data_IF_144032248604
#
_entry.id   IF_144032248604
#
_cell.length_a   1.000
_cell.length_b   1.000
_cell.length_c   1.000
_cell.angle_alpha   90.00
_cell.angle_beta   90.00
_cell.angle_gamma   90.00
#
_symmetry.space_group_name_H-M   'P 1'
#
loop_
_entity.id
_entity.type
_entity.pdbx_description
1 polymer ?
#
# COMPACT_ATOMS: atom_id res chain seq x y z
N UNK A 1 0.54 -4.03 -16.65
CA UNK A 1 1.72 -4.29 -15.76
C UNK A 1 1.64 -3.29 -14.72
N UNK A 2 1.68 -2.38 -14.84
CA UNK A 2 1.46 -0.80 -13.77
C UNK A 2 0.33 -1.58 -12.29
N UNK A 3 -1.05 -2.13 -12.31
CA UNK A 3 -1.83 -2.75 -11.22
C UNK A 3 -1.30 -3.66 -10.81
N UNK A 4 -0.56 -5.11 -11.94
CA UNK A 4 0.40 -5.96 -10.68
C UNK A 4 1.57 -5.53 -10.48
N UNK A 5 2.51 -5.03 -10.68
CA UNK A 5 3.81 -4.37 -9.82
C UNK A 5 2.56 -4.05 -8.61
N UNK A 6 1.84 -2.69 -7.85
CA UNK A 6 1.32 -2.13 -6.84
C UNK A 6 0.46 -3.37 -6.35
N UNK A 7 0.04 -4.42 -7.23
CA UNK A 7 -0.14 -5.50 -5.92
C UNK A 7 1.41 -6.02 -5.09
N UNK A 8 2.02 -6.53 -6.77
CA UNK A 8 3.13 -7.28 -6.15
C UNK A 8 4.00 -6.69 -4.60
N UNK A 9 4.16 -5.24 -5.23
CA UNK A 9 4.78 -4.38 -4.00
C UNK A 9 4.00 -4.34 -2.73
N UNK A 10 2.69 -4.79 -2.53
CA UNK A 10 2.18 -4.70 -1.29
C UNK A 10 2.28 -6.14 -0.71
N UNK A 11 2.49 -7.80 -1.69
CA UNK A 11 2.93 -8.73 -0.71
C UNK A 11 3.94 -8.98 -0.43
N UNK A 12 4.83 -8.10 -1.23
CA UNK A 12 6.31 -8.09 -0.59
C UNK A 12 6.71 -7.37 1.04
N UNK A 13 5.69 -5.91 0.65
CA UNK A 13 5.69 -5.44 2.06
C UNK A 13 4.99 -6.47 3.01
N UNK A 14 3.87 -7.10 2.84
CA UNK A 14 3.31 -7.64 4.08
C UNK A 14 4.24 -9.06 4.08
N UNK A 15 5.20 -9.59 3.22
CA UNK A 15 6.14 -10.44 3.89
C UNK A 15 7.26 -9.73 5.15
N UNK A 16 7.85 -8.43 4.45
CA UNK A 16 8.78 -7.88 5.66
C UNK A 16 7.97 -7.56 7.10
N UNK A 17 6.45 -7.53 6.63
CA UNK A 17 6.37 -7.44 7.77
C UNK A 17 5.84 -8.93 9.10
N UNK A 18 5.04 -9.65 8.46
CA UNK A 18 5.28 -11.12 8.62
C UNK A 18 6.57 -11.29 9.14
N UNK A 19 7.63 -11.35 8.45
CA UNK A 19 8.92 -12.41 9.01
C UNK A 19 9.32 -11.06 9.81
N UNK A 20 9.12 -9.98 10.46
CA UNK A 20 9.49 -9.18 11.52
C UNK A 20 10.96 -8.59 10.76
N UNK A 21 11.04 -7.91 9.44
CA UNK A 21 12.03 -7.61 8.79
C UNK A 21 12.27 -6.12 8.70
N UNK A 22 10.74 -5.89 9.58
CA UNK A 22 10.25 -3.84 8.84
C UNK A 22 11.88 -2.74 8.94
N UNK A 23 12.66 -3.25 10.33
CA UNK A 23 14.00 -2.66 10.79
C UNK A 23 15.38 -3.23 10.13
N UNK A 24 15.14 -4.05 9.14
CA UNK A 24 16.14 -4.27 8.77
C UNK A 24 17.46 -3.62 8.02
N UNK A 25 16.64 -2.89 7.94
CA UNK A 25 17.32 -1.50 7.38
C UNK A 25 17.19 -0.21 8.40
N UNK A 26 17.62 -0.02 9.35
CA UNK A 26 17.08 0.85 10.27
C UNK A 26 17.37 2.10 10.03
N UNK A 27 17.60 2.53 8.60
CA UNK A 27 17.96 4.01 8.26
C UNK A 27 17.24 4.20 7.13
N UNK A 28 16.94 5.74 6.80
CA UNK A 28 16.29 5.96 5.48
C UNK A 28 17.12 7.58 5.01
N UNK A 29 17.41 7.53 3.42
CA UNK A 29 17.39 6.92 2.65
C UNK A 29 18.51 5.69 2.46
N UNK A 30 20.03 5.73 3.42
CA UNK A 30 20.35 4.57 3.40
C UNK A 30 19.86 3.46 4.27
N UNK A 31 20.50 1.96 4.03
CA UNK A 31 20.02 0.86 4.48
C UNK A 31 20.59 1.22 6.20
N UNK A 32 22.05 1.30 6.11
CA UNK A 32 22.81 1.77 7.69
C UNK A 32 23.43 2.75 7.45
N UNK A 33 24.29 4.01 8.26
CA UNK A 33 24.95 4.96 8.20
C UNK A 33 25.81 4.90 7.27
N UNK A 34 26.47 5.70 6.62
CA UNK A 34 27.25 5.34 5.27
C UNK A 34 26.91 4.39 4.23
N UNK A 35 25.78 3.94 4.68
CA UNK A 35 25.73 2.72 3.29
C UNK A 35 24.20 2.50 2.68
N UNK A 36 24.00 2.70 1.65
CA UNK A 36 22.81 2.62 0.94
C UNK A 36 22.42 1.37 0.56
N UNK A 37 23.76 0.31 0.81
CA UNK A 37 23.61 -1.28 0.72
C UNK A 37 23.59 -1.88 1.85
N UNK A 38 22.78 -3.23 1.80
CA UNK A 38 23.38 -3.77 3.02
C UNK A 38 24.53 -3.97 3.58
N UNK A 39 25.34 -4.08 4.47
CA UNK A 39 26.71 -4.31 5.22
C UNK A 39 26.65 -5.78 5.79
N UNK A 40 27.68 -6.64 5.37
CA UNK A 40 27.88 -7.94 6.04
C UNK A 40 27.77 -7.78 7.54
N UNK A 41 28.07 -7.01 7.77
CA UNK A 41 28.22 -7.26 9.38
C UNK A 41 27.57 -5.89 10.65
N UNK A 42 26.04 -5.91 9.71
CA UNK A 42 25.04 -5.53 10.59
C UNK A 42 24.55 -6.05 11.89
N UNK A 43 23.70 -5.68 12.55
CA UNK A 43 23.76 -5.94 13.81
C UNK A 43 22.55 -7.19 14.07
N UNK A 44 21.04 -6.54 12.74
CA UNK A 44 20.38 -6.73 12.44
C UNK A 44 20.37 -8.18 11.81
N UNK A 45 19.56 -9.59 11.55
CA UNK A 45 19.58 -10.50 11.12
C UNK A 45 19.95 -10.79 9.59
N UNK A 46 21.13 -10.92 8.81
CA UNK A 46 21.00 -10.85 7.36
C UNK A 46 19.51 -10.98 6.15
N UNK A 47 19.55 -11.88 7.06
CA UNK A 47 17.86 -12.57 6.00
C UNK A 47 17.13 -11.27 6.23
N UNK A 48 16.08 -10.64 7.48
CA UNK A 48 15.63 -9.83 7.26
C UNK A 48 16.05 -8.31 6.89
N UNK A 49 17.64 -8.26 6.86
CA UNK A 49 18.07 -7.09 5.76
C UNK A 49 18.11 -7.05 4.30
N UNK A 50 18.24 -8.03 4.26
CA UNK A 50 17.73 -8.39 2.69
C UNK A 50 16.30 -8.86 2.44
N UNK A 51 15.27 -9.12 2.96
CA UNK A 51 13.84 -8.45 2.51
C UNK A 51 13.38 -7.41 2.70
N UNK A 52 13.62 -6.86 3.54
CA UNK A 52 13.38 -5.40 3.70
C UNK A 52 14.19 -4.72 2.42
N UNK A 53 15.47 -4.61 2.09
CA UNK A 53 16.36 -4.36 1.11
C UNK A 53 15.45 -4.58 -0.06
N UNK A 54 14.97 -5.42 -0.49
CA UNK A 54 14.75 -6.08 -1.58
C UNK A 54 13.46 -5.34 -1.78
N UNK A 55 12.16 -5.16 -0.70
CA UNK A 55 11.36 -4.58 -1.29
C UNK A 55 11.26 -2.99 -1.50
N UNK A 56 12.52 -2.60 -0.97
CA UNK A 56 12.76 -0.92 -1.32
C UNK A 56 13.58 -0.78 -2.19
N UNK A 57 13.94 -1.95 -3.08
CA UNK A 57 14.83 -1.82 -4.65
C UNK A 57 13.36 -1.92 -5.31
N UNK A 58 12.69 -2.56 -5.26
CA UNK A 58 10.91 -2.84 -6.08
C UNK A 58 10.39 -1.95 -5.77
N UNK A 59 10.36 -0.87 -5.57
CA UNK A 59 10.14 0.48 -5.12
C UNK A 59 10.55 1.18 -6.14
N UNK A 60 11.44 1.26 -7.07
CA UNK A 60 12.38 2.06 -8.15
C UNK A 60 12.02 1.16 -9.23
N UNK A 61 11.83 0.22 -9.23
CA UNK A 61 11.14 -0.86 -10.40
C UNK A 61 9.59 -0.37 -10.69
N UNK A 62 8.60 0.02 -9.88
CA UNK A 62 7.72 0.48 -9.66
C UNK A 62 7.71 2.00 -10.33
N UNK A 63 8.67 3.00 -9.83
CA UNK A 63 8.35 4.34 -10.74
C UNK A 63 8.97 3.94 -11.86
N UNK A 64 9.94 3.10 -12.51
CA UNK A 64 10.71 2.76 -13.89
C UNK A 64 8.70 2.53 -14.73
N UNK A 65 7.90 1.94 -14.53
CA UNK A 65 7.11 1.15 -15.05
C UNK A 65 5.90 2.59 -14.88
N UNK A 66 6.06 3.52 -13.90
CA UNK A 66 4.88 4.28 -13.45
C UNK A 66 5.01 5.53 -14.64
N UNK A 67 6.53 5.61 -14.93
CA UNK A 67 7.15 7.12 -15.32
C UNK A 67 6.78 6.29 -17.13
N UNK A 68 6.73 5.15 -17.60
CA UNK A 68 6.57 4.65 -18.72
C UNK A 68 4.95 4.53 -19.03
N UNK A 69 4.32 4.07 -17.97
CA UNK A 69 2.83 4.37 -18.23
C UNK A 69 2.27 5.87 -18.71
N UNK A 70 3.07 7.03 -17.45
CA UNK A 70 2.73 8.40 -18.25
C UNK A 70 2.95 8.68 -19.27
N UNK A 71 5.06 8.46 -19.57
CA UNK A 71 4.84 8.55 -20.75
C UNK A 71 3.87 8.09 -22.01
N UNK A 72 3.43 6.92 -22.25
CA UNK A 72 2.45 6.26 -23.04
C UNK A 72 1.00 6.59 -22.94
N UNK A 73 0.54 7.43 -21.96
CA UNK A 73 -0.58 8.45 -21.75
C UNK A 73 -0.26 9.75 -22.43
N UNK A 74 0.99 10.02 -22.22
CA UNK A 74 1.09 11.68 -22.76
C UNK A 74 1.63 11.76 -24.61
N UNK A 75 1.86 10.33 -24.97
CA UNK A 75 2.38 9.97 -25.93
C UNK A 75 0.99 9.48 -26.62
N UNK A 76 -0.09 8.94 -26.11
CA UNK A 76 -1.08 8.34 -26.92
C UNK A 76 -2.28 10.01 -26.51
N UNK A 77 -1.97 10.88 -26.26
CA UNK A 77 -3.00 12.09 -26.68
C UNK A 77 -4.08 11.90 -25.73
N UNK A 78 -4.45 10.74 -24.62
CA UNK A 78 -5.30 10.38 -24.12
C UNK A 78 -5.58 11.64 -22.37
N UNK A 79 -5.99 13.27 -22.94
CA UNK A 79 -6.13 14.01 -21.57
C UNK A 79 -6.64 13.33 -20.56
N UNK A 80 -7.87 12.45 -20.70
CA UNK A 80 -8.81 11.79 -19.25
C UNK A 80 -7.79 11.12 -18.41
N UNK A 81 -7.19 10.31 -18.73
CA UNK A 81 -6.14 9.29 -18.25
C UNK A 81 -4.48 10.11 -17.55
N UNK A 82 -4.48 11.55 -17.75
CA UNK A 82 -2.69 12.54 -17.34
C UNK A 82 -2.95 12.14 -16.01
N UNK A 83 -3.93 12.36 -15.56
CA UNK A 83 -4.12 13.11 -13.98
C UNK A 83 -3.72 11.41 -13.08
N UNK A 84 -4.37 10.78 -13.61
CA UNK A 84 -4.51 9.14 -12.90
C UNK A 84 -2.83 9.03 -13.11
N UNK A 85 -2.48 9.22 -14.12
CA UNK A 85 -0.92 8.81 -14.51
C UNK A 85 -0.42 9.49 -14.00
N UNK A 86 -0.47 10.72 -13.82
CA UNK A 86 0.33 11.74 -13.01
C UNK A 86 0.45 11.11 -11.53
N UNK A 87 -0.76 10.83 -11.18
CA UNK A 87 -0.77 10.71 -9.85
C UNK A 87 -0.09 9.31 -9.10
N UNK A 88 -0.26 8.58 -10.18
CA UNK A 88 0.69 7.36 -9.83
C UNK A 88 1.94 7.59 -9.53
N UNK A 89 2.91 8.16 -10.55
CA UNK A 89 4.33 8.97 -10.38
C UNK A 89 4.32 9.44 -9.00
N UNK A 90 3.31 10.60 -8.51
CA UNK A 90 3.50 10.95 -7.32
C UNK A 90 3.55 10.33 -6.33
N UNK A 91 2.30 9.66 -6.20
CA UNK A 91 1.81 8.67 -5.47
C UNK A 91 2.89 7.80 -4.90
N UNK A 92 3.76 7.16 -5.72
CA UNK A 92 5.14 6.60 -6.05
C UNK A 92 6.19 6.67 -4.79
N UNK A 93 6.16 8.24 -5.08
CA UNK A 93 7.25 9.20 -4.71
C UNK A 93 7.00 9.22 -3.09
N UNK A 94 5.04 9.75 -3.02
CA UNK A 94 5.33 9.64 -1.51
C UNK A 94 5.28 8.36 -0.97
N UNK A 95 5.20 7.26 -1.59
CA UNK A 95 4.94 5.89 -0.31
C UNK A 95 6.67 6.16 -0.32
N UNK A 96 7.55 6.09 -1.07
CA UNK A 96 8.92 6.36 -0.72
C UNK A 96 9.46 6.85 0.38
N UNK A 97 8.91 8.55 0.35
CA UNK A 97 8.75 9.27 1.76
C UNK A 97 8.31 8.65 2.85
N UNK A 98 6.90 7.79 2.68
CA UNK A 98 5.75 7.56 3.64
C UNK A 98 6.70 6.33 4.66
N UNK A 99 7.12 5.90 3.25
CA UNK A 99 7.92 4.33 4.28
C UNK A 99 9.07 4.70 4.65
N UNK A 100 10.21 5.90 4.35
CA UNK A 100 11.30 6.60 4.96
C UNK A 100 10.76 7.20 6.51
N UNK A 101 9.61 7.39 6.39
CA UNK A 101 9.08 8.24 7.78
C UNK A 101 8.74 7.22 8.66
N UNK A 102 7.84 5.73 7.96
CA UNK A 102 7.73 4.85 9.19
C UNK A 102 8.88 4.04 9.37
N UNK A 103 10.54 3.84 8.72
CA UNK A 103 11.28 3.50 8.99
C UNK A 103 11.82 4.56 10.03
N UNK A 104 12.00 5.37 10.00
CA UNK A 104 12.39 6.93 10.81
C UNK A 104 11.38 6.60 12.76
N UNK A 105 10.61 6.84 12.40
CA UNK A 105 9.51 6.30 13.75
C UNK A 105 9.22 5.04 13.73
N UNK A 106 10.49 4.25 13.61
CA UNK A 106 10.49 3.26 14.36
C UNK A 106 9.18 1.72 14.20
N UNK A 107 8.42 1.65 12.49
CA UNK A 107 7.31 1.35 12.43
C UNK A 107 6.34 1.89 12.88
N UNK A 108 6.53 2.81 13.77
CA UNK A 108 4.64 3.93 14.60
C UNK A 108 3.87 3.07 13.65
N UNK A 109 2.55 2.37 14.44
CA UNK A 109 1.36 1.36 13.74
C UNK A 109 0.60 3.07 12.93
N UNK A 110 0.52 4.08 13.19
CA UNK A 110 -0.03 5.03 12.38
C UNK A 110 0.54 5.41 11.12
N UNK A 111 2.00 5.29 11.18
CA UNK A 111 2.52 5.35 10.00
C UNK A 111 2.78 4.21 8.90
N UNK A 112 2.46 2.94 9.73
CA UNK A 112 2.65 1.83 9.27
C UNK A 112 1.21 1.56 7.82
N UNK A 113 0.36 1.70 8.51
CA UNK A 113 -1.39 2.14 8.34
C UNK A 113 -1.66 2.78 7.26
N UNK A 114 -0.94 4.16 7.10
CA UNK A 114 -0.90 5.51 6.30
C UNK A 114 -0.39 4.33 5.12
N UNK A 115 0.77 4.24 4.84
CA UNK A 115 1.97 3.48 4.29
C UNK A 115 0.71 2.79 3.06
N UNK A 116 0.37 1.54 4.12
CA UNK A 116 -0.93 0.60 3.58
C UNK A 116 -1.81 1.64 3.11
N UNK A 117 -2.43 2.47 3.56
CA UNK A 117 -3.98 2.89 3.08
C UNK A 117 -3.51 3.95 1.45
N UNK A 118 -2.28 4.69 1.82
CA UNK A 118 -1.44 5.35 0.17
C UNK A 118 -1.57 3.70 -0.84
N UNK A 119 -0.91 3.08 -0.49
CA UNK A 119 -0.98 1.88 -1.12
C UNK A 119 -2.27 1.10 -1.84
N UNK A 120 -3.06 1.36 -1.26
CA UNK A 120 -4.78 0.78 -1.95
C UNK A 120 -5.26 2.06 -2.52
N UNK A 121 -5.06 3.27 -2.15
CA UNK A 121 -5.42 3.71 -3.11
C UNK A 121 -4.92 4.03 -4.39
N UNK A 122 -3.34 3.63 -4.63
CA UNK A 122 -2.98 3.95 -5.55
C UNK A 122 -3.04 2.26 -6.51
N UNK A 123 -3.34 1.48 -5.97
CA UNK A 123 -4.21 0.37 -6.46
C UNK A 123 -5.22 0.56 -7.09
N UNK A 124 -6.46 1.17 -6.55
CA UNK A 124 -7.82 1.95 -7.39
C UNK A 124 -7.51 2.87 -7.96
N UNK A 125 -6.30 3.80 -8.10
CA UNK A 125 -5.93 4.12 -9.43
C UNK A 125 -5.22 3.47 -10.57
N UNK A 126 -4.69 2.82 -10.34
CA UNK A 126 -4.36 2.04 -11.20
C UNK A 126 -5.06 0.70 -12.05
N UNK A 127 -6.24 0.75 -11.26
CA UNK A 127 -7.38 -0.04 -11.84
C UNK A 127 -8.19 0.81 -12.55
N UNK A 128 -8.38 2.10 -11.88
CA UNK A 128 -8.81 2.78 -13.07
C UNK A 128 -8.59 3.35 -14.04
N UNK A 129 -7.27 3.35 -14.06
CA UNK A 129 -6.03 3.75 -15.20
C UNK A 129 -6.43 2.55 -16.45
N UNK A 130 -6.35 1.53 -15.93
CA UNK A 130 -6.47 0.52 -16.54
C UNK A 130 -8.08 0.05 -17.33
N UNK A 131 -9.34 0.30 -16.49
CA UNK A 131 -10.50 0.08 -16.64
C UNK A 131 -10.81 1.30 -17.97
N UNK A 132 -10.35 2.77 -17.84
CA UNK A 132 -10.55 3.33 -18.63
C UNK A 132 -10.08 3.46 -19.86
N UNK A 133 -8.81 2.51 -19.81
CA UNK A 133 -7.67 2.56 -20.95
C UNK A 133 -9.00 1.54 -21.85
N UNK A 134 -9.62 0.69 -21.52
CA UNK A 134 -10.03 -0.36 -22.06
C UNK A 134 -11.51 -0.01 -22.44
N UNK A 135 -11.99 1.00 -21.69
CA UNK A 135 -13.85 1.35 -21.88
C UNK A 135 -13.38 2.55 -21.76
N UNK A 136 -13.38 3.56 -23.30
CA UNK A 136 -13.28 5.09 -22.81
C UNK A 136 -14.77 5.21 -22.04
N UNK A 137 -14.46 6.60 -21.16
CA UNK A 137 -15.93 7.29 -19.83
C UNK A 137 -16.98 7.32 -21.24
N UNK A 138 -17.93 6.76 -21.85
CA UNK A 138 -19.32 7.21 -22.34
C UNK A 138 -19.79 7.57 -21.00
N UNK A 139 -20.30 8.69 -21.22
CA UNK A 139 -21.46 8.76 -19.88
C UNK A 139 -22.75 7.66 -20.16
N UNK A 140 -22.45 6.85 -19.03
CA UNK A 140 -23.27 5.49 -19.21
C UNK A 140 -24.22 6.15 -17.76
N UNK A 141 -25.49 6.33 -18.53
CA UNK A 141 -26.34 6.66 -17.40
C UNK A 141 -26.70 5.38 -16.38
N UNK A 142 -26.01 5.40 -15.24
CA UNK A 142 -25.89 3.84 -14.53
C UNK A 142 -27.47 3.91 -13.87
N UNK A 143 -28.08 2.95 -13.87
CA UNK A 143 -29.57 2.81 -12.61
C UNK A 143 -29.15 3.69 -11.28
N UNK A 144 -29.76 4.24 -10.47
CA UNK A 144 -29.76 5.11 -9.18
C UNK A 144 -29.64 3.72 -8.29
N UNK A 145 -30.38 2.81 -8.38
CA UNK A 145 -29.63 1.65 -7.69
C UNK A 145 -28.26 1.09 -7.14
N UNK A 146 -27.95 1.08 -8.88
CA UNK A 146 -26.37 0.34 -9.40
C UNK A 146 -25.50 1.31 -8.63
N UNK A 147 -25.78 2.43 -8.54
CA UNK A 147 -24.73 3.76 -7.92
C UNK A 147 -25.19 3.48 -6.33
N UNK A 148 -26.03 3.16 -6.04
CA UNK A 148 -25.90 3.16 -4.45
C UNK A 148 -25.79 2.05 -3.79
N UNK A 149 -25.73 0.76 -4.35
CA UNK A 149 -25.12 -0.45 -4.20
C UNK A 149 -23.60 -0.38 -4.24
N UNK A 150 -22.84 0.17 -5.37
CA UNK A 150 -21.56 0.29 -5.77
C UNK A 150 -21.06 1.39 -4.79
N UNK A 151 -21.38 2.64 -4.34
CA UNK A 151 -20.75 3.53 -3.15
C UNK A 151 -21.02 2.63 -1.78
N UNK A 152 -22.04 2.17 -1.37
CA UNK A 152 -22.00 1.13 -0.65
C UNK A 152 -20.87 0.22 0.34
N UNK A 153 -20.61 -1.02 -1.46
CA UNK A 153 -19.77 -1.60 -1.53
C UNK A 153 -18.11 -0.86 -1.07
N UNK A 154 -18.31 0.16 -2.03
CA UNK A 154 -16.82 0.74 -1.74
C UNK A 154 -16.97 1.96 -0.35
N UNK A 155 -17.93 2.01 0.49
CA UNK A 155 -18.19 2.89 1.49
C UNK A 155 -17.73 1.54 2.77
N UNK A 156 -18.36 0.80 2.23
CA UNK A 156 -17.85 -0.82 3.35
C UNK A 156 -16.59 -1.38 3.64
N UNK A 157 -16.00 -1.97 1.75
CA UNK A 157 -14.58 -2.10 1.67
C UNK A 157 -13.84 -1.27 2.34
N UNK A 158 -13.71 0.24 2.50
CA UNK A 158 -13.13 1.04 2.86
C UNK A 158 -12.62 1.22 4.63
N UNK A 159 -13.90 0.61 5.09
CA UNK A 159 -14.02 0.35 7.03
C UNK A 159 -13.32 -0.66 6.62
N UNK A 160 -13.69 -1.64 6.08
CA UNK A 160 -13.25 -3.10 6.19
C UNK A 160 -11.50 -2.79 6.07
N UNK A 161 -11.24 -2.74 5.09
CA UNK A 161 -9.50 -1.59 4.93
C UNK A 161 -9.04 -1.05 6.07
N UNK A 162 -9.62 -0.08 6.42
CA UNK A 162 -9.12 0.65 7.54
C UNK A 162 -8.87 0.26 9.12
N UNK A 163 -10.11 -0.45 9.37
CA UNK A 163 -10.58 -1.41 10.49
C UNK A 163 -9.46 -2.36 10.38
N UNK A 164 -8.80 -3.56 9.55
CA UNK A 164 -7.69 -4.09 9.36
C UNK A 164 -6.85 -3.56 9.53
N UNK A 165 -6.17 -2.05 9.16
CA UNK A 165 -4.94 -1.20 9.45
C UNK A 165 -4.91 -1.05 11.27
N UNK A 166 -5.64 -1.12 12.07
CA UNK A 166 -5.70 -0.86 13.60
C UNK A 166 -5.65 -2.12 14.46
N UNK A 167 -6.73 -3.37 13.95
CA UNK A 167 -6.04 -4.91 14.25
C UNK A 167 -4.81 -5.40 14.07
N UNK A 168 -4.06 -4.84 12.83
CA UNK A 168 -2.56 -5.30 12.55
C UNK A 168 -1.94 -4.26 12.89
N UNK A 169 -2.07 -2.91 13.64
CA UNK A 169 -1.37 -1.86 14.29
C UNK A 169 -1.15 -2.17 16.09
N UNK A 170 -2.65 -3.41 16.48
CA UNK A 170 -2.68 -3.58 17.62
C UNK A 170 -2.12 -4.95 18.05
N UNK A 171 -2.20 -5.63 17.13
CA UNK A 171 -1.72 -7.39 16.87
C UNK A 171 -0.20 -7.37 17.43
N UNK A 172 -0.06 -8.85 17.50
CA UNK A 172 2.03 -9.41 17.05
C UNK A 172 2.48 -8.68 16.24
N UNK A 173 2.18 -8.88 14.86
CA UNK A 173 2.95 -8.69 13.82
C UNK A 173 3.26 -7.65 13.08
N UNK A 174 3.37 -6.51 13.99
CA UNK A 174 3.53 -5.20 13.38
C UNK A 174 5.42 -4.85 12.51
N UNK A 175 5.58 -6.15 12.32
CA UNK A 175 7.39 -5.69 11.43
C UNK A 175 8.17 -5.78 12.02
N UNK A 176 8.14 -5.83 13.87
CA UNK A 176 9.11 -5.97 14.12
C UNK A 176 9.14 -5.92 15.99
N UNK A 177 9.73 -6.65 16.61
CA UNK A 177 9.50 -7.17 17.94
C UNK A 177 9.27 -5.72 19.12
N UNK A 178 10.30 -4.76 18.69
CA UNK A 178 10.25 -4.14 19.52
C UNK A 178 9.09 -2.74 19.23
N UNK A 179 8.44 -3.21 18.12
CA UNK A 179 7.46 -1.68 17.66
C UNK A 179 6.54 -1.55 18.76
N UNK A 180 6.25 -0.16 18.47
CA UNK A 180 5.17 0.43 19.20
C UNK A 180 3.66 -0.39 18.55
N UNK A 181 2.52 -0.49 19.64
CA UNK A 181 1.34 -0.72 19.65
C UNK A 181 0.44 0.00 19.54
N UNK A 182 -0.57 -0.37 18.84
CA UNK A 182 -2.23 0.57 19.34
C UNK A 182 -2.30 0.27 20.78
N UNK A 183 -2.66 1.39 21.62
CA UNK A 183 -3.64 0.62 22.92
C UNK A 183 -4.78 0.47 22.96
N UNK A 184 -5.42 -0.60 21.95
CA UNK A 184 -6.68 -0.70 21.99
C UNK A 184 -6.35 -2.29 22.55
N UNK A 185 -8.00 -2.79 22.94
CA UNK A 185 -7.88 -4.20 23.05
C UNK A 185 -8.30 -5.19 21.63
N UNK A 186 -6.95 -5.87 21.66
CA UNK A 186 -6.97 -6.52 20.29
C UNK A 186 -8.16 -7.11 20.26
N UNK A 187 -9.14 -7.69 21.11
CA UNK A 187 -10.05 -9.00 20.79
C UNK A 187 -11.67 -8.21 20.65
N UNK A 188 -11.74 -6.67 21.38
CA UNK A 188 -13.06 -5.99 20.29
C UNK A 188 -12.33 -5.39 19.01
N UNK A 189 -11.45 -4.78 19.06
CA UNK A 189 -11.33 -4.15 17.34
C UNK A 189 -11.22 -5.09 16.26
N UNK A 190 -10.65 -6.87 16.62
CA UNK A 190 -10.67 -7.86 15.50
C UNK A 190 -12.44 -8.11 15.70
N UNK A 191 -12.88 -7.99 16.49
CA UNK A 191 -14.42 -8.31 16.22
C UNK A 191 -15.15 -7.51 15.21
N UNK A 192 -14.96 -6.33 15.87
CA UNK A 192 -15.21 -5.13 15.03
C UNK A 192 -15.32 -4.77 13.32
N UNK A 193 -13.93 -5.98 12.67
CA UNK A 193 -13.27 -6.17 11.98
C UNK A 193 -14.30 -7.11 10.88
N UNK A 194 -14.22 -7.72 11.85
CA UNK A 194 -14.73 -9.22 11.73
C UNK A 194 -16.07 -8.75 11.24
N UNK A 195 -16.87 -8.05 11.89
CA UNK A 195 -18.01 -7.54 11.74
C UNK A 195 -18.26 -6.82 10.39
N UNK A 196 -17.25 -6.14 9.94
CA UNK A 196 -17.21 -5.10 8.92
C UNK A 196 -17.43 -5.91 8.03
N UNK A 197 -16.19 -7.19 7.93
CA UNK A 197 -15.69 -8.42 6.89
C UNK A 197 -17.59 -8.91 6.21
N UNK A 198 -18.50 -9.35 7.86
CA UNK A 198 -19.61 -9.92 7.50
C UNK A 198 -20.38 -9.27 6.41
N UNK A 199 -20.52 -7.95 7.05
CA UNK A 199 -21.45 -6.82 6.23
C UNK A 199 -21.57 -6.49 4.76
N UNK A 200 -19.79 -6.87 4.55
CA UNK A 200 -19.22 -6.78 3.17
C UNK A 200 -19.64 -7.74 2.23
N UNK A 201 -19.68 -9.54 2.91
CA UNK A 201 -19.81 -10.09 2.28
C UNK A 201 -21.50 -10.42 1.94
N UNK A 202 -22.39 -9.61 3.09
CA UNK A 202 -23.44 -9.83 2.92
C UNK A 202 -24.29 -8.77 1.71
N UNK A 203 -23.06 -7.77 1.27
CA UNK A 203 -23.46 -6.91 0.38
C UNK A 203 -23.27 -7.21 -1.07
N UNK A 204 -21.73 -7.84 -1.27
CA UNK A 204 -21.40 -8.81 -2.19
C UNK A 204 -21.76 -10.19 -2.69
N UNK A 205 -22.68 -10.78 -2.29
CA UNK A 205 -23.58 -11.80 -2.45
C UNK A 205 -25.39 -11.55 -2.15
#
# INVERSE_FOLDING_TARGET
>A
LLLFAQAAIVVTGGAVRLTGSGLGCPTWPECTPGSYTPKPYQVEEQVKVWIEFGNRLLTFVLVLIAITVLISVLASRRKDLRGLALGQVLGIVGQGVLGGITVLTGLHPATVAAHFLLSIILIAGATSLRARRHFPSEKQESLPLVRRIALTHIITTSLVIALGTIVTGTGPHAGDATTQRFPFDLRTVAWLHADAVIALFGITF
#
